data_IF_044096185297
#
_entry.id   IF_044096185297
#
_cell.length_a   1.000
_cell.length_b   1.000
_cell.length_c   1.000
_cell.angle_alpha   90.00
_cell.angle_beta   90.00
_cell.angle_gamma   90.00
#
_symmetry.space_group_name_H-M   'P 1'
#
loop_
_entity.id
_entity.type
_entity.pdbx_description
1 polymer ?
#
# COMPACT_ATOMS: atom_id res chain seq x y z
N UNK A 1 -22.79 34.35 65.22
CA UNK A 1 -22.02 35.06 64.48
C UNK A 1 -20.31 34.36 63.86
N UNK A 2 -20.59 34.09 62.92
CA UNK A 2 -19.84 33.40 62.46
C UNK A 2 -18.49 34.56 61.86
N UNK A 3 -16.83 34.56 61.82
CA UNK A 3 -16.42 35.63 61.19
C UNK A 3 -16.67 35.20 59.68
N UNK A 4 -16.43 36.25 58.68
CA UNK A 4 -16.14 35.98 57.13
C UNK A 4 -14.33 36.00 57.11
N UNK A 5 -14.71 34.20 56.19
CA UNK A 5 -12.99 34.03 55.62
C UNK A 5 -13.06 35.04 54.39
N UNK A 6 -12.40 35.94 54.74
CA UNK A 6 -11.44 37.12 53.66
C UNK A 6 -10.64 35.44 53.26
N UNK A 7 -10.71 35.54 52.27
CA UNK A 7 -9.12 34.67 51.24
C UNK A 7 -9.44 35.51 50.53
N UNK A 8 -8.74 36.83 50.20
CA UNK A 8 -7.78 37.12 48.67
C UNK A 8 -6.99 36.30 48.97
N UNK A 9 -6.84 35.13 48.11
CA UNK A 9 -5.64 35.15 47.47
C UNK A 9 -5.93 35.07 45.87
N UNK A 10 -5.53 36.36 45.60
CA UNK A 10 -5.46 36.80 43.68
C UNK A 10 -3.99 36.61 43.37
N UNK A 11 -3.29 35.96 43.70
CA UNK A 11 -2.29 35.54 43.43
C UNK A 11 -2.21 35.57 41.30
N UNK A 12 -2.11 35.82 40.85
CA UNK A 12 -2.28 35.49 39.17
C UNK A 12 -1.30 34.57 39.54
N UNK A 13 -1.42 33.30 39.28
CA UNK A 13 -1.12 32.00 39.17
C UNK A 13 -0.52 31.89 37.49
N UNK A 14 0.29 32.93 37.23
CA UNK A 14 1.15 32.87 36.38
C UNK A 14 2.29 31.81 36.03
N UNK A 15 1.64 30.46 35.48
CA UNK A 15 2.01 29.21 35.36
C UNK A 15 2.99 29.38 33.79
N UNK A 16 3.92 29.07 33.86
CA UNK A 16 4.77 28.66 32.39
C UNK A 16 5.23 27.32 32.31
N UNK A 17 5.35 27.30 30.56
CA UNK A 17 5.67 25.47 30.52
C UNK A 17 6.92 25.59 30.43
N UNK A 18 7.23 24.18 30.96
CA UNK A 18 8.85 23.60 30.55
C UNK A 18 8.85 22.30 30.31
N UNK A 19 9.85 22.00 29.57
CA UNK A 19 9.99 20.60 28.94
C UNK A 19 8.85 20.00 28.04
N UNK A 20 8.26 20.35 26.92
CA UNK A 20 8.00 19.85 25.95
C UNK A 20 8.37 18.77 25.48
N UNK A 21 7.73 17.54 25.71
CA UNK A 21 8.30 16.15 24.83
C UNK A 21 6.91 16.03 24.15
N UNK A 22 7.28 15.87 22.61
CA UNK A 22 6.57 15.30 21.76
C UNK A 22 6.82 13.98 21.70
N UNK A 23 5.55 12.78 21.47
CA UNK A 23 5.60 12.05 21.09
C UNK A 23 4.95 10.99 20.34
N UNK A 24 4.94 9.71 20.19
CA UNK A 24 3.12 9.04 19.65
C UNK A 24 2.34 8.66 20.07
N UNK A 25 0.86 9.18 19.86
CA UNK A 25 -0.03 9.01 20.82
C UNK A 25 -0.02 7.28 20.78
N UNK A 26 -0.44 7.15 22.18
CA UNK A 26 -0.65 5.22 22.23
C UNK A 26 -1.35 5.23 21.68
N UNK A 27 -1.22 3.96 20.82
CA UNK A 27 -1.33 2.89 20.08
C UNK A 27 -1.37 3.37 18.53
N UNK A 28 -1.06 4.66 18.18
CA UNK A 28 -0.79 5.02 16.71
C UNK A 28 0.49 4.24 16.14
N UNK A 29 0.47 3.88 14.56
CA UNK A 29 1.43 3.11 14.22
C UNK A 29 2.64 3.68 13.45
N UNK A 30 2.66 5.32 13.38
CA UNK A 30 3.55 6.08 12.77
C UNK A 30 2.90 7.71 13.33
N UNK A 31 4.19 8.60 13.72
CA UNK A 31 3.57 10.29 13.97
C UNK A 31 2.76 11.02 12.89
N UNK A 32 2.36 9.85 11.95
CA UNK A 32 1.79 10.90 10.97
C UNK A 32 1.15 9.78 10.01
N UNK A 33 -0.10 10.03 10.17
CA UNK A 33 -1.00 9.10 8.98
C UNK A 33 -1.18 10.34 8.07
N UNK A 34 -1.16 9.60 6.59
CA UNK A 34 -2.24 10.11 5.33
C UNK A 34 -3.07 8.83 4.67
N UNK A 35 -3.87 9.64 4.69
CA UNK A 35 -5.11 8.84 4.07
C UNK A 35 -5.98 9.61 3.08
N UNK A 36 -6.82 9.00 2.30
CA UNK A 36 -7.77 9.59 1.68
C UNK A 36 -9.04 10.46 2.17
N UNK A 37 -8.90 10.66 3.66
CA UNK A 37 -9.73 11.54 4.51
C UNK A 37 -8.99 12.73 4.82
N UNK A 38 -6.99 12.89 4.72
CA UNK A 38 -6.61 14.09 4.90
C UNK A 38 -5.46 13.01 5.73
N UNK A 39 -4.36 14.54 6.20
CA UNK A 39 -3.35 14.08 6.70
C UNK A 39 -3.49 14.37 8.46
N UNK A 40 -3.54 13.39 9.38
CA UNK A 40 -3.37 13.46 10.51
C UNK A 40 -1.77 13.46 11.31
N UNK A 41 -2.02 14.10 12.03
CA UNK A 41 -0.51 14.11 13.49
C UNK A 41 -1.11 13.13 14.29
N UNK A 42 -0.16 12.03 14.79
CA UNK A 42 -0.55 10.92 15.67
C UNK A 42 0.40 11.32 17.10
N UNK A 43 0.56 12.39 16.89
CA UNK A 43 1.59 12.98 17.86
C UNK A 43 0.75 13.40 19.37
N UNK A 44 1.51 13.30 20.55
CA UNK A 44 0.86 14.16 21.89
C UNK A 44 2.01 14.77 22.45
N UNK A 45 1.85 16.05 23.05
CA UNK A 45 2.57 17.15 24.36
C UNK A 45 2.65 16.85 25.04
N UNK A 46 3.68 16.00 25.78
CA UNK A 46 3.70 16.25 27.41
C UNK A 46 4.37 17.75 27.95
N UNK A 47 4.10 18.20 28.77
CA UNK A 47 4.23 19.38 29.25
C UNK A 47 4.40 19.71 30.70
N UNK A 48 5.65 19.84 31.64
CA UNK A 48 5.43 20.32 32.83
C UNK A 48 5.46 21.75 33.45
N UNK A 49 4.21 21.90 33.70
CA UNK A 49 3.59 22.81 34.45
C UNK A 49 3.84 23.75 35.34
N UNK A 50 4.88 24.52 35.39
CA UNK A 50 5.56 25.13 36.66
C UNK A 50 5.08 26.42 37.14
N UNK A 51 4.52 26.38 38.54
CA UNK A 51 3.76 27.41 39.06
C UNK A 51 4.81 28.63 39.46
N UNK A 52 4.36 29.85 39.60
CA UNK A 52 5.30 30.58 39.98
C UNK A 52 5.63 30.71 41.62
N UNK A 53 5.33 30.05 42.36
CA UNK A 53 5.97 29.12 43.64
C UNK A 53 6.59 28.07 43.52
N UNK A 54 7.17 27.97 42.40
CA UNK A 54 8.29 26.87 42.23
C UNK A 54 7.68 25.20 42.03
N UNK A 55 6.24 25.00 42.25
CA UNK A 55 5.29 23.57 42.05
C UNK A 55 5.30 23.02 41.12
N UNK A 56 5.82 21.94 40.86
CA UNK A 56 5.55 21.53 39.02
C UNK A 56 4.08 20.81 39.94
N UNK A 57 3.55 20.75 38.72
CA UNK A 57 2.19 19.82 38.15
C UNK A 57 2.90 18.58 37.67
N UNK A 58 2.77 17.13 37.76
CA UNK A 58 3.08 16.18 36.67
C UNK A 58 2.52 16.38 35.20
N UNK A 59 2.86 15.66 34.19
CA UNK A 59 2.79 15.78 32.76
C UNK A 59 1.48 15.70 32.54
N UNK A 60 0.82 17.01 32.07
CA UNK A 60 -0.81 16.69 31.75
C UNK A 60 -0.39 16.56 29.87
N UNK A 61 -0.73 15.40 29.02
CA UNK A 61 -0.68 14.71 27.87
C UNK A 61 -1.83 15.78 27.40
N UNK A 62 -1.80 16.65 26.65
CA UNK A 62 -2.71 17.66 25.80
C UNK A 62 -2.31 16.29 24.47
N UNK A 63 -4.16 16.19 23.79
CA UNK A 63 -3.80 16.22 22.49
C UNK A 63 -3.19 17.55 21.65
N UNK A 64 -2.34 17.01 20.75
CA UNK A 64 -1.71 18.11 19.87
C UNK A 64 -3.00 18.50 19.19
N UNK A 65 -3.22 20.11 19.72
CA UNK A 65 -4.46 20.42 18.66
C UNK A 65 -4.20 21.15 17.60
N UNK A 66 -4.83 20.40 16.56
CA UNK A 66 -4.89 20.51 15.14
C UNK A 66 -5.51 21.37 14.81
N UNK A 67 -6.50 21.96 15.08
CA UNK A 67 -7.36 23.14 14.64
C UNK A 67 -6.61 24.49 14.43
N UNK A 68 -5.48 24.58 15.52
CA UNK A 68 -4.73 25.93 15.28
C UNK A 68 -3.44 25.49 14.51
N UNK A 69 -3.28 24.53 14.12
CA UNK A 69 -2.37 24.00 12.93
C UNK A 69 -2.24 22.99 11.80
N UNK A 70 -2.57 23.92 10.65
CA UNK A 70 -2.58 23.17 9.58
C UNK A 70 -1.13 22.35 9.00
N UNK A 71 -0.98 20.67 9.34
CA UNK A 71 0.20 20.32 9.01
C UNK A 71 0.89 20.23 7.64
N UNK A 72 -0.26 20.38 6.58
CA UNK A 72 0.07 20.31 5.61
C UNK A 72 0.16 21.81 4.79
N UNK A 73 -0.25 23.24 5.43
CA UNK A 73 0.37 23.84 4.79
C UNK A 73 1.84 24.30 5.72
N UNK A 74 1.88 23.97 7.27
CA UNK A 74 3.11 23.94 7.54
C UNK A 74 4.82 23.44 7.47
N UNK A 75 4.14 22.06 6.83
CA UNK A 75 5.04 21.11 6.24
C UNK A 75 5.90 21.72 5.11
N UNK A 76 4.71 22.43 4.08
CA UNK A 76 4.84 22.48 2.60
C UNK A 76 5.06 24.05 2.77
N UNK A 77 4.60 25.05 3.58
CA UNK A 77 4.47 26.30 3.34
C UNK A 77 5.66 26.92 4.09
N UNK A 78 5.34 26.52 5.77
CA UNK A 78 5.69 27.61 6.75
C UNK A 78 7.24 27.12 6.91
N UNK A 79 7.66 25.55 6.93
CA UNK A 79 8.99 25.15 7.26
C UNK A 79 9.72 25.70 6.06
N UNK A 80 11.06 25.57 7.01
CA UNK A 80 12.14 26.13 5.74
C UNK A 80 12.65 24.65 4.88
N UNK A 81 13.56 24.56 3.81
CA UNK A 81 13.92 23.83 3.36
C UNK A 81 14.26 22.60 4.42
N UNK A 82 15.54 22.94 5.21
CA UNK A 82 16.25 22.15 6.00
C UNK A 82 15.57 21.82 7.38
N UNK A 83 14.98 22.58 7.75
CA UNK A 83 13.95 21.60 8.63
C UNK A 83 12.72 20.48 8.72
N UNK A 84 12.55 21.20 7.31
CA UNK A 84 11.14 20.00 6.20
C UNK A 84 11.72 19.02 6.26
N UNK A 85 13.57 18.77 5.27
CA UNK A 85 14.05 17.51 4.97
C UNK A 85 14.43 16.68 6.49
N UNK A 86 14.82 17.15 7.51
CA UNK A 86 15.25 16.75 8.67
C UNK A 86 13.69 16.27 9.63
N UNK A 87 12.69 16.60 9.00
CA UNK A 87 11.43 16.69 9.67
C UNK A 87 10.78 15.20 9.39
N UNK A 88 11.06 15.07 8.05
CA UNK A 88 10.60 13.90 7.19
C UNK A 88 11.62 12.93 7.61
N UNK A 89 12.95 13.02 7.65
CA UNK A 89 13.92 11.63 7.70
C UNK A 89 13.43 11.27 8.56
N UNK A 90 13.19 11.79 9.89
CA UNK A 90 13.57 11.26 11.41
C UNK A 90 12.24 10.90 11.90
N UNK A 91 10.92 11.09 11.49
CA UNK A 91 9.55 11.08 11.57
C UNK A 91 9.33 9.83 10.77
N UNK A 92 8.18 9.10 11.59
CA UNK A 92 7.84 7.76 10.60
C UNK A 92 6.70 8.16 9.97
N UNK A 93 6.03 7.99 9.24
CA UNK A 93 5.13 8.39 8.42
C UNK A 93 4.07 6.77 7.96
N UNK A 94 2.87 6.76 8.05
CA UNK A 94 1.64 5.66 7.91
C UNK A 94 0.90 6.30 6.66
N UNK A 95 1.25 5.29 5.25
CA UNK A 95 -0.27 5.76 4.46
C UNK A 95 -0.94 4.64 4.79
N UNK A 96 -2.62 5.56 5.30
CA UNK A 96 -3.58 4.19 5.05
C UNK A 96 -4.53 4.15 4.12
N UNK A 97 -4.33 2.95 3.30
CA UNK A 97 -4.86 2.83 1.72
C UNK A 97 -6.21 1.99 2.21
N UNK A 98 -7.27 2.23 2.03
CA UNK A 98 -8.16 1.35 1.45
C UNK A 98 -9.10 1.61 0.18
N UNK A 99 -10.09 0.77 0.19
CA UNK A 99 -10.84 0.73 -1.56
C UNK A 99 -11.13 2.10 -1.91
N UNK A 100 -11.46 3.07 -1.11
CA UNK A 100 -12.05 4.16 -1.58
C UNK A 100 -10.18 4.91 -2.04
N UNK A 101 -9.55 4.60 -1.83
CA UNK A 101 -8.29 5.05 -2.13
C UNK A 101 -8.27 4.84 -3.94
N UNK A 102 -8.48 3.81 -4.67
CA UNK A 102 -8.52 3.84 -6.20
C UNK A 102 -9.72 4.08 -6.43
N UNK A 103 -10.70 4.79 -6.14
CA UNK A 103 -12.37 4.83 -6.67
C UNK A 103 -12.76 6.61 -7.24
N UNK A 104 -12.17 6.78 -8.41
CA UNK A 104 -12.26 7.95 -9.39
C UNK A 104 -13.75 8.41 -9.28
N UNK A 105 -13.91 9.43 -8.21
CA UNK A 105 -14.93 10.13 -8.89
C UNK A 105 -14.77 10.98 -9.94
N UNK A 106 -15.87 11.82 -10.50
CA UNK A 106 -16.18 12.19 -11.47
C UNK A 106 -15.21 13.81 -11.28
N UNK A 107 -14.94 14.14 -10.29
CA UNK A 107 -13.88 15.46 -10.21
C UNK A 107 -13.08 15.40 -8.63
N UNK A 108 -12.63 14.08 -8.71
CA UNK A 108 -12.41 13.44 -7.21
C UNK A 108 -10.49 13.15 -7.73
N UNK A 109 -9.70 13.80 -7.77
CA UNK A 109 -8.33 13.30 -8.26
C UNK A 109 -8.00 11.78 -7.29
N UNK A 110 -7.51 10.98 -8.12
CA UNK A 110 -7.19 10.33 -7.15
C UNK A 110 -6.14 9.52 -6.44
N UNK A 111 -6.49 9.21 -4.96
CA UNK A 111 -5.36 9.25 -3.51
C UNK A 111 -3.83 8.95 -3.87
N UNK A 112 -3.88 7.77 -4.87
CA UNK A 112 -2.06 7.86 -5.08
C UNK A 112 -1.91 9.15 -6.61
N UNK A 113 -2.41 9.46 -7.22
CA UNK A 113 -2.04 10.71 -8.39
C UNK A 113 -1.97 11.63 -7.61
N UNK A 114 -2.63 12.34 -5.91
CA UNK A 114 -2.15 13.09 -5.41
C UNK A 114 -0.67 13.02 -4.63
N UNK A 115 -0.52 11.85 -4.65
CA UNK A 115 0.95 11.12 -3.45
C UNK A 115 1.95 11.78 -4.39
N UNK A 116 1.06 11.23 -5.92
CA UNK A 116 2.67 11.10 -7.05
C UNK A 116 3.13 13.20 -7.16
N UNK A 117 2.06 13.46 -7.06
CA UNK A 117 2.34 15.28 -6.65
C UNK A 117 3.23 15.83 -6.04
N UNK A 118 3.17 14.65 -4.93
CA UNK A 118 3.66 15.29 -3.47
C UNK A 118 5.24 14.45 -3.85
N UNK A 119 5.54 13.74 -4.58
CA UNK A 119 6.55 12.71 -4.53
C UNK A 119 7.87 13.62 -4.33
N UNK A 120 8.44 14.42 -5.01
CA UNK A 120 9.67 15.27 -4.67
C UNK A 120 10.21 15.28 -3.09
N UNK A 121 8.86 15.68 -2.06
CA UNK A 121 8.67 16.21 -0.84
C UNK A 121 8.47 14.57 -0.05
N UNK A 122 7.64 13.48 -0.66
CA UNK A 122 7.63 12.04 0.11
C UNK A 122 8.76 11.59 -0.36
N UNK A 123 9.62 11.48 -1.22
CA UNK A 123 11.04 11.12 -1.31
C UNK A 123 12.19 11.15 -0.14
N UNK A 124 11.78 12.20 0.57
CA UNK A 124 12.33 12.48 1.84
C UNK A 124 12.27 11.65 3.14
N UNK A 125 10.44 11.05 3.36
CA UNK A 125 10.51 9.96 3.91
C UNK A 125 11.17 9.15 3.63
N UNK A 126 11.92 8.76 4.59
CA UNK A 126 13.05 7.33 5.49
C UNK A 126 12.19 5.85 5.66
N UNK A 127 11.05 5.94 6.73
CA UNK A 127 10.15 5.61 6.92
C UNK A 127 8.71 5.38 6.77
N UNK A 128 8.61 4.60 6.36
CA UNK A 128 7.10 4.28 5.96
C UNK A 128 6.48 3.22 6.05
N UNK A 129 5.17 3.20 6.70
CA UNK A 129 4.51 2.16 7.00
C UNK A 129 3.11 2.12 5.73
N UNK A 130 2.64 1.05 5.55
CA UNK A 130 1.54 0.94 4.95
C UNK A 130 0.55 0.26 5.33
N UNK A 131 -0.32 0.77 5.45
CA UNK A 131 -1.61 0.31 6.36
C UNK A 131 -2.96 0.18 5.51
N UNK A 132 -3.14 -0.85 4.87
CA UNK A 132 -3.59 -1.21 4.02
C UNK A 132 -5.23 -2.54 4.74
N UNK A 133 -6.14 -1.64 5.01
CA UNK A 133 -7.45 -1.74 5.39
C UNK A 133 -8.02 -2.40 4.45
N UNK A 134 -8.00 -4.06 4.90
CA UNK A 134 -8.56 -5.05 3.69
C UNK A 134 -10.27 -4.92 3.59
N UNK A 135 -10.66 -4.76 2.40
CA UNK A 135 -11.77 -4.34 2.66
C UNK A 135 -13.20 -6.12 3.02
N UNK A 136 -14.37 -5.46 3.60
CA UNK A 136 -15.52 -6.27 4.76
C UNK A 136 -16.27 -7.00 3.51
N UNK A 137 -16.20 -6.44 2.41
CA UNK A 137 -17.09 -7.01 1.28
C UNK A 137 -16.51 -8.65 0.04
N UNK A 138 -15.58 -8.61 0.64
CA UNK A 138 -15.29 -10.38 -0.34
C UNK A 138 -15.64 -11.04 0.95
N UNK A 139 -16.00 -12.06 0.73
CA UNK A 139 -15.98 -13.71 0.96
C UNK A 139 -14.56 -14.14 1.01
N UNK A 140 -14.18 -14.82 2.21
CA UNK A 140 -13.21 -15.30 2.61
C UNK A 140 -12.29 -15.76 1.37
N UNK A 141 -11.01 -15.76 0.64
CA UNK A 141 -9.95 -15.83 -0.70
C UNK A 141 -9.78 -17.69 0.51
N UNK A 142 -10.62 -18.41 -0.07
CA UNK A 142 -10.80 -19.79 0.26
C UNK A 142 -9.93 -21.05 -0.70
N UNK A 143 -9.41 -19.99 -1.88
CA UNK A 143 -8.68 -20.72 -2.93
C UNK A 143 -8.38 -19.94 -3.75
N UNK A 144 -7.11 -20.32 -4.59
CA UNK A 144 -6.31 -19.97 -5.96
C UNK A 144 -7.16 -19.13 -6.66
N UNK A 145 -8.53 -20.05 -7.73
CA UNK A 145 -9.21 -19.54 -8.51
C UNK A 145 -10.24 -18.52 -7.86
N UNK A 146 -10.80 -18.45 -6.48
CA UNK A 146 -11.19 -17.35 -5.68
C UNK A 146 -10.28 -15.65 -5.94
N UNK A 147 -9.06 -16.55 -5.14
CA UNK A 147 -8.18 -15.24 -5.14
C UNK A 147 -7.95 -14.63 -6.47
N UNK A 148 -7.87 -14.99 -7.81
CA UNK A 148 -7.21 -14.46 -8.89
C UNK A 148 -8.38 -13.88 -9.61
N UNK A 149 -9.69 -13.82 -9.53
CA UNK A 149 -10.85 -13.23 -9.47
C UNK A 149 -11.53 -12.13 -8.89
N UNK A 150 -10.70 -12.71 -7.71
CA UNK A 150 -10.89 -11.37 -6.35
C UNK A 150 -11.08 -9.62 -6.55
N UNK A 151 -11.74 -9.10 -6.32
CA UNK A 151 -11.47 -7.35 -6.34
C UNK A 151 -10.47 -7.13 -5.51
N UNK A 152 -10.31 -7.74 -4.19
CA UNK A 152 -9.23 -7.72 -3.12
C UNK A 152 -7.76 -7.48 -3.77
N UNK A 153 -7.95 -8.80 -4.71
CA UNK A 153 -6.41 -9.25 -5.07
C UNK A 153 -6.04 -8.02 -6.29
N UNK A 154 -7.06 -7.66 -7.02
CA UNK A 154 -6.82 -6.40 -7.87
C UNK A 154 -6.02 -5.33 -7.17
N UNK A 155 -6.90 -5.06 -6.19
CA UNK A 155 -6.46 -3.76 -5.37
C UNK A 155 -5.35 -3.60 -4.67
N UNK A 156 -5.16 -4.95 -4.13
CA UNK A 156 -3.73 -5.01 -3.47
C UNK A 156 -2.64 -5.20 -4.54
N UNK A 157 -2.68 -5.73 -5.98
CA UNK A 157 -1.78 -5.79 -6.83
C UNK A 157 -1.83 -3.87 -7.46
N UNK A 158 -3.01 -3.34 -7.23
CA UNK A 158 -2.34 -1.68 -7.44
C UNK A 158 -1.56 -1.19 -6.45
N UNK A 159 -1.83 -1.48 -5.15
CA UNK A 159 -1.37 -0.33 -3.69
C UNK A 159 -0.08 -1.01 -3.62
N UNK A 160 0.16 -2.26 -4.36
CA UNK A 160 1.92 -2.53 -4.67
C UNK A 160 2.73 -2.29 -5.93
N UNK A 161 1.72 -2.05 -7.01
CA UNK A 161 2.74 -1.41 -7.98
C UNK A 161 2.47 0.54 -7.17
N UNK A 162 1.43 1.05 -6.72
CA UNK A 162 1.83 2.50 -6.37
C UNK A 162 2.91 2.83 -5.53
N UNK A 163 3.10 1.87 -4.36
CA UNK A 163 4.08 1.76 -3.15
C UNK A 163 5.72 1.78 -4.07
N UNK A 164 5.90 0.48 -5.60
CA UNK A 164 7.34 1.06 -5.82
C UNK A 164 7.28 2.53 -6.44
N UNK A 165 6.64 3.23 -6.50
CA UNK A 165 7.50 4.43 -6.32
C UNK A 165 8.18 5.33 -6.07
N UNK A 166 8.29 4.76 -4.56
CA UNK A 166 8.76 5.43 -3.18
C UNK A 166 10.04 4.99 -3.11
N UNK A 167 11.07 4.95 -4.05
CA UNK A 167 12.25 4.46 -3.84
C UNK A 167 13.53 4.98 -2.94
N UNK A 168 13.26 5.76 -2.21
CA UNK A 168 14.24 6.41 -1.66
C UNK A 168 13.40 5.92 0.15
N UNK A 169 13.06 5.01 -0.04
CA UNK A 169 12.13 4.78 1.44
C UNK A 169 13.59 3.23 1.60
N UNK A 170 14.17 3.75 3.36
CA UNK A 170 14.87 3.02 4.00
C UNK A 170 14.00 1.79 4.60
N UNK A 171 13.21 1.82 5.04
CA UNK A 171 12.06 1.16 5.45
C UNK A 171 11.15 1.45 4.62
N UNK A 172 10.27 -0.11 4.92
CA UNK A 172 8.73 -0.26 4.38
C UNK A 172 8.19 -1.49 5.18
N UNK A 173 7.07 -1.30 6.28
CA UNK A 173 6.10 -2.03 7.08
C UNK A 173 4.91 -2.09 6.13
N UNK A 174 4.24 -3.11 5.67
CA UNK A 174 3.02 -3.43 5.32
C UNK A 174 2.13 -3.79 6.35
N UNK A 175 1.44 -3.04 6.68
CA UNK A 175 0.29 -3.94 8.15
C UNK A 175 -0.74 -3.62 7.02
N UNK A 176 -1.51 -5.19 7.25
CA UNK A 176 -2.62 -6.05 7.01
C UNK A 176 -3.85 -5.68 7.72
N UNK A 177 -4.46 -4.29 7.93
CA UNK A 177 -5.74 -4.42 8.78
C UNK A 177 -6.54 -5.49 8.73
N UNK A 178 -6.62 -6.12 9.34
CA UNK A 178 -7.93 -7.35 9.28
C UNK A 178 -9.36 -7.08 9.90
N UNK A 179 -10.40 -6.90 8.75
CA UNK A 179 -12.17 -6.99 9.77
C UNK A 179 -11.77 -8.16 11.10
N UNK A 180 -12.93 -8.06 11.67
CA UNK A 180 -13.35 -8.85 12.78
C UNK A 180 -13.52 -10.22 12.45
N UNK A 181 -14.23 -10.18 11.31
CA UNK A 181 -14.70 -11.51 10.32
C UNK A 181 -13.46 -12.38 10.43
N UNK A 182 -12.30 -11.69 10.36
CA UNK A 182 -11.15 -12.61 9.90
C UNK A 182 -10.62 -13.51 11.62
N UNK A 183 -10.85 -13.02 12.44
CA UNK A 183 -10.71 -13.30 13.93
C UNK A 183 -10.47 -15.11 13.83
N UNK A 184 -10.91 -16.02 13.05
CA UNK A 184 -11.47 -17.34 13.28
C UNK A 184 -10.54 -17.90 11.92
N UNK A 185 -9.76 -17.46 11.17
CA UNK A 185 -8.98 -17.93 10.18
C UNK A 185 -7.63 -18.23 10.55
N UNK A 186 -7.24 -19.71 10.16
CA UNK A 186 -5.74 -19.85 9.96
C UNK A 186 -5.33 -18.69 9.50
N UNK A 187 -4.28 -18.03 10.04
CA UNK A 187 -3.06 -17.30 9.65
C UNK A 187 -2.74 -17.47 8.27
N UNK A 188 -2.47 -18.99 7.97
CA UNK A 188 -2.40 -19.49 6.89
C UNK A 188 -3.34 -18.94 5.48
N UNK A 189 -4.28 -18.92 6.00
CA UNK A 189 -5.07 -18.49 4.57
C UNK A 189 -5.53 -17.31 4.42
N UNK A 190 -4.69 -16.35 5.05
CA UNK A 190 -4.52 -14.59 4.54
C UNK A 190 -2.93 -14.62 3.58
N UNK A 191 -2.25 -15.76 3.40
CA UNK A 191 -1.08 -15.82 2.79
C UNK A 191 -1.80 -15.01 1.27
N UNK A 192 -2.62 -15.17 0.41
CA UNK A 192 -2.88 -14.59 -0.25
C UNK A 192 -3.14 -13.23 -0.89
N UNK A 193 -3.27 -12.49 0.40
CA UNK A 193 -3.16 -11.03 0.45
C UNK A 193 -2.13 -10.41 0.63
N UNK A 194 -0.29 -10.84 0.75
CA UNK A 194 0.75 -10.53 0.99
C UNK A 194 1.50 -11.06 0.08
N UNK A 195 1.20 -12.18 -1.49
CA UNK A 195 1.46 -12.10 -2.31
C UNK A 195 2.00 -11.01 -3.03
N UNK A 196 1.03 -9.83 -2.98
CA UNK A 196 1.61 -8.60 -4.29
C UNK A 196 2.15 -7.99 -3.66
N UNK A 197 2.83 -8.17 -2.44
CA UNK A 197 4.13 -6.96 -2.01
C UNK A 197 5.02 -8.54 -2.08
N UNK A 198 5.31 -9.51 -2.23
CA UNK A 198 6.56 -10.35 -3.14
C UNK A 198 6.99 -9.81 -4.26
N UNK A 199 7.17 -8.58 -5.18
CA UNK A 199 6.91 -8.21 -6.41
C UNK A 199 7.60 -6.99 -5.89
N UNK A 200 8.05 -6.91 -4.95
CA UNK A 200 8.36 -4.73 -4.23
C UNK A 200 9.78 -5.46 -4.32
N UNK A 201 10.44 -5.77 -5.22
CA UNK A 201 12.35 -5.81 -5.26
C UNK A 201 13.07 -4.54 -5.12
N UNK A 202 12.33 -3.79 -5.05
CA UNK A 202 13.43 -2.30 -4.74
C UNK A 202 13.53 -1.90 -3.00
N UNK A 203 12.69 -2.91 -2.53
CA UNK A 203 12.29 -2.55 -0.49
C UNK A 203 12.94 -3.53 0.30
N UNK A 204 13.94 -4.85 0.09
CA UNK A 204 14.07 -5.59 0.52
C UNK A 204 14.48 -6.02 2.03
N UNK A 205 13.88 -4.72 2.89
CA UNK A 205 13.78 -5.22 4.52
C UNK A 205 12.47 -4.85 4.40
N UNK A 206 11.27 -4.95 3.34
CA UNK A 206 9.61 -4.98 3.81
C UNK A 206 9.60 -5.70 4.67
N UNK A 207 8.56 -5.53 6.08
CA UNK A 207 8.32 -6.13 6.86
C UNK A 207 6.78 -6.33 6.64
N UNK A 208 6.41 -7.86 6.50
CA UNK A 208 4.62 -7.88 7.26
C UNK A 208 4.53 -8.21 8.56
N UNK A 209 3.00 -6.92 8.65
CA UNK A 209 2.77 -7.31 10.58
C UNK A 209 1.42 -7.37 9.89
N UNK A 210 0.49 -8.19 10.88
CA UNK A 210 -0.94 -7.74 11.07
C UNK A 210 -1.61 -7.08 12.23
N UNK A 211 -2.87 -6.24 11.87
CA UNK A 211 -3.56 -5.62 12.94
C UNK A 211 -5.07 -6.32 12.87
N UNK A 212 -5.15 -6.41 13.95
CA UNK A 212 -6.42 -7.02 14.48
C UNK A 212 -7.21 -5.41 14.84
N UNK A 213 -8.74 -5.24 15.28
CA UNK A 213 -9.32 -4.52 16.09
C UNK A 213 -8.86 -4.50 17.44
N UNK A 214 -8.44 -3.34 17.57
CA UNK A 214 -7.99 -3.13 19.30
C UNK A 214 -6.54 -3.30 19.55
N UNK A 215 -5.56 -3.70 18.41
CA UNK A 215 -4.72 -4.35 18.58
C UNK A 215 -3.40 -3.36 18.72
N UNK A 216 -2.70 -2.55 19.56
CA UNK A 216 -1.59 -1.85 19.09
C UNK A 216 -0.21 -2.23 19.89
N UNK A 217 0.80 -2.31 19.59
CA UNK A 217 1.14 -2.27 18.39
C UNK A 217 1.11 -3.17 17.60
N UNK A 218 0.81 -2.96 15.92
CA UNK A 218 0.98 -4.53 15.22
C UNK A 218 2.13 -5.24 15.53
N UNK A 219 1.85 -6.64 14.96
CA UNK A 219 2.51 -7.45 15.15
C UNK A 219 3.48 -8.10 14.55
N UNK A 220 4.28 -8.36 14.15
CA UNK A 220 5.34 -8.82 13.44
C UNK A 220 5.10 -10.38 12.98
N UNK A 221 4.89 -10.38 11.73
CA UNK A 221 4.24 -12.03 10.96
C UNK A 221 5.62 -13.15 11.31
N UNK A 222 4.56 -13.86 11.40
CA UNK A 222 6.24 -15.08 12.09
C UNK A 222 6.80 -15.77 10.26
N UNK A 223 8.44 -15.73 10.59
CA UNK A 223 9.44 -16.13 9.65
C UNK A 223 9.00 -16.97 8.73
N UNK A 224 8.09 -18.05 9.21
CA UNK A 224 7.85 -19.04 8.89
C UNK A 224 6.45 -18.93 7.68
N UNK A 225 5.54 -18.08 8.01
CA UNK A 225 4.93 -17.61 7.00
C UNK A 225 5.65 -16.74 5.93
N UNK A 226 6.30 -15.69 6.25
CA UNK A 226 7.03 -15.05 5.52
C UNK A 226 7.92 -16.12 4.24
N UNK A 227 8.24 -16.93 5.01
CA UNK A 227 9.58 -17.73 3.64
C UNK A 227 8.05 -18.82 2.89
N UNK A 228 6.79 -19.03 3.25
CA UNK A 228 5.90 -19.70 2.92
C UNK A 228 5.64 -19.25 1.60
N UNK A 229 4.88 -17.77 2.07
CA UNK A 229 4.23 -16.32 1.37
C UNK A 229 5.40 -16.54 -0.41
N UNK A 230 7.09 -16.26 0.38
CA UNK A 230 8.02 -16.17 -0.71
C UNK A 230 8.15 -17.31 -1.75
N UNK A 231 7.92 -18.81 -1.08
CA UNK A 231 7.86 -19.99 -1.85
C UNK A 231 6.72 -20.25 -3.12
N UNK A 232 5.32 -19.72 -2.03
CA UNK A 232 3.89 -19.39 -3.35
C UNK A 232 4.22 -18.58 -4.22
N UNK A 233 5.14 -17.35 -3.84
CA UNK A 233 5.41 -16.19 -4.76
C UNK A 233 6.65 -17.12 -5.67
N UNK A 234 7.56 -17.66 -5.53
CA UNK A 234 8.40 -18.12 -6.56
C UNK A 234 7.97 -19.45 -7.64
N UNK A 235 6.72 -20.67 -6.58
CA UNK A 235 6.35 -20.93 -7.62
C UNK A 235 5.39 -20.61 -8.85
N UNK A 236 4.42 -19.08 -8.59
CA UNK A 236 3.50 -18.67 -9.13
C UNK A 236 4.58 -18.09 -10.21
N UNK A 237 5.88 -17.53 -10.26
CA UNK A 237 6.32 -16.81 -10.91
C UNK A 237 7.22 -17.98 -11.90
N UNK A 238 7.48 -19.27 -11.24
CA UNK A 238 7.41 -20.28 -12.45
C UNK A 238 6.80 -21.04 -13.06
N UNK A 239 5.39 -21.04 -12.94
CA UNK A 239 4.34 -21.39 -13.55
C UNK A 239 4.03 -20.55 -14.78
N UNK A 240 4.35 -18.74 -14.11
CA UNK A 240 3.82 -17.86 -15.37
C UNK A 240 4.92 -17.73 -16.92
N UNK A 241 6.26 -18.30 -16.20
CA UNK A 241 7.23 -18.67 -17.19
C UNK A 241 7.13 -19.57 -18.42
N UNK A 242 6.71 -20.61 -17.68
CA UNK A 242 5.94 -22.29 -17.79
C UNK A 242 5.35 -21.90 -19.39
N UNK A 243 4.22 -20.95 -18.31
CA UNK A 243 2.65 -20.47 -19.46
C UNK A 243 3.48 -19.59 -20.72
N UNK A 244 4.01 -18.85 -20.58
CA UNK A 244 4.48 -17.66 -21.75
C UNK A 244 5.37 -18.72 -22.77
N UNK A 245 6.21 -19.81 -22.33
CA UNK A 245 6.50 -20.47 -22.97
C UNK A 245 6.39 -21.58 -23.90
N UNK A 246 5.50 -22.03 -23.27
CA UNK A 246 4.04 -22.80 -24.21
C UNK A 246 3.35 -22.07 -25.62
N UNK A 247 3.19 -20.83 -24.63
CA UNK A 247 2.59 -19.82 -25.76
C UNK A 247 3.33 -19.60 -27.01
N UNK A 248 4.54 -19.21 -26.88
CA UNK A 248 5.55 -19.35 -28.23
C UNK A 248 6.11 -20.37 -28.75
N UNK A 249 5.65 -21.60 -27.37
CA UNK A 249 5.74 -22.63 -28.91
C UNK A 249 4.84 -23.54 -29.50
N UNK A 250 3.46 -23.21 -28.66
CA UNK A 250 2.44 -22.64 -29.62
C UNK A 250 1.95 -22.17 -31.30
N UNK A 251 2.96 -20.77 -30.66
CA UNK A 251 2.33 -19.86 -32.14
C UNK A 251 3.51 -20.24 -32.83
N UNK A 252 4.90 -20.33 -32.63
CA UNK A 252 6.19 -21.01 -33.78
C UNK A 252 5.87 -22.30 -34.48
N UNK A 253 4.75 -23.44 -33.47
CA UNK A 253 4.05 -24.53 -33.91
C UNK A 253 2.90 -24.15 -35.02
N UNK A 254 2.17 -23.00 -35.02
CA UNK A 254 1.30 -22.45 -36.10
C UNK A 254 2.21 -21.64 -37.22
N UNK A 255 2.73 -20.93 -36.61
CA UNK A 255 3.93 -20.55 -37.97
C UNK A 255 4.22 -21.30 -38.69
N UNK A 256 4.69 -22.43 -38.29
CA UNK A 256 5.66 -23.58 -39.12
C UNK A 256 4.49 -24.70 -39.76
N UNK A 257 3.55 -25.02 -39.64
CA UNK A 257 2.50 -25.46 -40.23
C UNK A 257 1.43 -24.74 -41.18
N UNK A 258 1.76 -23.25 -41.20
CA UNK A 258 1.23 -22.32 -42.21
C UNK A 258 2.55 -22.48 -43.28
N UNK A 259 3.55 -22.08 -42.84
CA UNK A 259 4.68 -22.79 -43.91
C UNK A 259 4.79 -23.99 -45.09
N UNK A 260 4.05 -24.82 -44.72
CA UNK A 260 4.29 -26.49 -45.21
C UNK A 260 2.75 -26.61 -45.91
N UNK A 261 1.73 -25.90 -45.51
CA UNK A 261 0.18 -25.75 -46.51
C UNK A 261 0.42 -24.89 -47.47
N UNK A 262 1.20 -23.80 -48.16
CA UNK A 262 1.27 -23.84 -49.36
C UNK A 262 1.75 -24.42 -50.61
N UNK A 263 2.87 -24.91 -50.03
CA UNK A 263 3.17 -26.28 -51.01
C UNK A 263 2.46 -27.43 -51.61
N UNK A 264 1.61 -27.57 -50.64
CA UNK A 264 0.58 -29.01 -51.44
C UNK A 264 -0.15 -28.25 -52.31
N UNK A 265 -1.15 -27.25 -52.01
CA UNK A 265 -1.88 -26.29 -53.12
C UNK A 265 -1.42 -26.22 -54.43
N UNK A 266 -0.12 -26.00 -54.34
CA UNK A 266 0.46 -25.56 -55.75
C UNK A 266 1.13 -26.81 -56.37
N UNK A 267 1.08 -28.01 -55.65
CA UNK A 267 0.98 -29.05 -56.98
C UNK A 267 -0.03 -29.55 -57.82
N UNK A 268 -1.42 -29.65 -56.67
CA UNK A 268 -2.91 -30.17 -57.77
C UNK A 268 -2.71 -29.35 -58.02
N UNK A 269 -2.57 -27.69 -58.58
CA UNK A 269 -3.12 -26.77 -59.42
C UNK A 269 -2.01 -27.41 -60.79
N UNK A 270 -0.98 -27.95 -60.72
CA UNK A 270 -0.18 -28.04 -61.96
C UNK A 270 -0.50 -29.25 -62.73
N UNK A 271 -0.35 -30.44 -61.80
CA UNK A 271 -1.19 -31.68 -62.52
C UNK A 271 -2.87 -31.84 -62.82
N UNK A 272 -3.42 -30.28 -62.77
CA UNK A 272 -5.19 -30.72 -62.82
C UNK A 272 -5.12 -29.72 -64.14
N UNK A 273 -3.96 -28.90 -64.55
CA UNK A 273 -3.62 -28.24 -65.69
C UNK A 273 -3.58 -29.19 -66.93
N UNK A 274 -2.87 -29.93 -66.60
CA UNK A 274 -2.38 -31.08 -67.62
C UNK A 274 -3.50 -31.82 -68.26
N UNK A 275 -4.47 -32.37 -67.11
CA UNK A 275 -5.65 -33.43 -67.67
C UNK A 275 -6.77 -32.84 -68.08
N UNK A 276 -6.53 -30.91 -68.20
CA UNK A 276 -7.73 -30.53 -68.86
C UNK A 276 -7.22 -30.25 -70.74
N UNK A 277 -5.43 -30.06 -70.95
CA UNK A 277 -5.58 -30.33 -71.85
C UNK A 277 -6.10 -31.24 -72.70
N UNK A 278 -6.52 -32.48 -72.82
CA UNK A 278 -5.91 -34.01 -73.50
C UNK A 278 -7.61 -33.80 -73.72
N UNK A 279 -8.79 -33.00 -73.25
CA UNK A 279 -9.92 -33.40 -74.05
C UNK A 279 -10.49 -31.60 -74.45
N UNK A 280 -9.66 -31.93 -75.58
CA UNK A 280 -10.13 -30.78 -76.89
C UNK A 280 -9.73 -30.96 -77.85
N UNK A 281 -10.20 -32.81 -78.62
CA UNK A 281 -10.26 -33.15 -80.21
C UNK A 281 -10.90 -34.02 -80.82
N UNK A 282 -12.48 -33.56 -80.05
CA UNK A 282 -13.08 -34.50 -81.08
C UNK A 282 -13.98 -33.84 -81.88
N UNK A 283 -14.17 -33.40 -83.37
CA UNK A 283 -15.33 -33.12 -83.52
C UNK A 283 -14.77 -31.87 -85.06
N UNK A 284 -14.74 -32.25 -85.91
CA UNK A 284 -14.15 -31.65 -87.44
C UNK A 284 -14.07 -32.44 -88.14
N UNK A 285 -15.08 -33.88 -88.99
CA UNK A 285 -15.15 -33.90 -90.01
C UNK A 285 -16.61 -34.92 -90.01
#
# INVERSE_FOLDING_TARGET
MSPPLNNTSKFPNTSYITNEKIHRKAGANAEVSISIDGIVRNEVVDYTQVYSNGRTLPFRSARYDSSSYEFVTDLFKNMDRDTREEYLKNHCFELVVDERSFRHGHDERDFFEQLFRMKPTLSLIQRLKVKIIVPLGGCPILSDQNYAESPTRAFLIGVANEINYFHSLKRLDVVLALSKNFENYEFWDLMVYALPFCTLKNFPPWRLMHQDPGMFPPEKVRGSYVKRVNEKAAQLEKRKRQAVKAKLDAEDAIANASRIIPSAFHKETKENKEVTKKVTWVGLL
#
